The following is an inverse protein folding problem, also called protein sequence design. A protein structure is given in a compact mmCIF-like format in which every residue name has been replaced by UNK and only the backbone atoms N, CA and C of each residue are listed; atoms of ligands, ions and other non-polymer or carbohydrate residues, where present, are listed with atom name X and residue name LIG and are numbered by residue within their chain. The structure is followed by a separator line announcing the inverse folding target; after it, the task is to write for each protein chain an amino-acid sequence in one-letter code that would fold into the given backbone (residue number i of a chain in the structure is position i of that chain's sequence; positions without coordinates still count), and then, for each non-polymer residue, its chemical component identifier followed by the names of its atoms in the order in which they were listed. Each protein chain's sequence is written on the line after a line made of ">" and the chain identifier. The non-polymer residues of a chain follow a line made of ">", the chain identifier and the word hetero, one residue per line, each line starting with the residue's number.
data_IF_785593200383
#
_entry.id   IF_785593200383
#
_cell.length_a   1.000
_cell.length_b   1.000
_cell.length_c   1.000
_cell.angle_alpha   90.00
_cell.angle_beta   90.00
_cell.angle_gamma   90.00
#
_symmetry.space_group_name_H-M   'P 1'
#
loop_
_entity.id
_entity.type
_entity.pdbx_description
1 polymer ?
#
# COMPACT_ATOMS: atom_id res chain seq x y z
N UNK A 1 24.77 9.94 2.40
CA UNK A 1 23.07 10.02 2.69
C UNK A 1 22.80 9.07 3.76
N UNK A 2 22.00 9.88 5.03
CA UNK A 2 21.45 9.26 6.12
C UNK A 2 20.11 8.14 5.63
N UNK A 3 20.64 6.93 5.98
CA UNK A 3 19.51 5.57 5.88
C UNK A 3 18.38 5.92 7.13
N UNK A 4 17.49 6.26 6.17
CA UNK A 4 16.09 6.64 6.80
C UNK A 4 15.81 5.51 7.13
N UNK A 5 15.38 5.47 8.50
CA UNK A 5 15.18 4.56 9.42
C UNK A 5 12.98 4.25 8.64
N UNK A 6 12.99 2.99 8.35
CA UNK A 6 12.07 2.41 8.00
C UNK A 6 11.77 1.74 9.85
N UNK A 7 10.34 2.11 9.78
CA UNK A 7 9.05 1.59 10.61
C UNK A 7 8.04 0.40 9.62
N UNK A 8 8.19 -0.75 10.52
CA UNK A 8 6.61 -1.49 10.02
C UNK A 8 5.41 -0.59 10.27
N UNK A 9 4.45 -1.17 9.74
CA UNK A 9 3.03 -0.67 9.70
C UNK A 9 2.53 -0.67 11.10
N UNK A 10 2.59 -2.02 11.60
CA UNK A 10 2.26 -2.56 12.64
C UNK A 10 2.88 -1.52 13.73
N UNK A 11 3.88 -1.40 14.04
CA UNK A 11 4.98 -0.26 14.76
C UNK A 11 3.99 1.13 14.59
N UNK A 12 4.16 1.69 13.71
CA UNK A 12 3.30 2.59 13.62
C UNK A 12 1.74 2.91 13.92
N UNK A 13 1.06 1.80 13.68
CA UNK A 13 -0.25 1.87 14.32
C UNK A 13 -0.27 1.52 16.23
N UNK A 14 0.49 0.83 16.30
CA UNK A 14 0.59 0.91 17.67
C UNK A 14 1.07 1.84 18.61
N UNK A 15 2.11 2.50 18.28
CA UNK A 15 2.55 3.84 18.71
C UNK A 15 1.67 4.85 18.90
N UNK A 16 0.51 5.25 17.30
CA UNK A 16 0.32 6.07 17.40
C UNK A 16 -1.71 5.52 18.21
N UNK A 17 -1.81 4.57 18.36
CA UNK A 17 -2.82 3.93 19.36
C UNK A 17 -2.45 4.10 21.03
N UNK A 18 -1.22 3.76 21.21
CA UNK A 18 -0.80 4.20 23.00
C UNK A 18 -1.16 6.04 22.98
N UNK A 19 0.03 6.95 21.72
CA UNK A 19 -0.81 7.94 21.90
C UNK A 19 -2.41 8.66 21.26
N UNK A 20 -3.22 8.25 21.28
CA UNK A 20 -4.64 8.44 21.42
C UNK A 20 -5.30 7.72 22.33
N UNK A 21 -4.94 6.52 23.18
CA UNK A 21 -5.33 6.02 24.05
C UNK A 21 -5.10 6.61 25.37
N UNK A 22 -4.13 7.83 25.50
CA UNK A 22 -3.22 8.90 26.55
C UNK A 22 -2.77 8.15 27.36
N UNK A 23 -2.45 6.84 27.28
CA UNK A 23 -1.45 6.23 28.48
C UNK A 23 0.04 6.59 28.20
N UNK A 24 0.38 7.23 27.54
CA UNK A 24 1.60 7.89 27.38
C UNK A 24 1.60 9.29 26.32
N UNK A 25 2.43 10.21 27.04
CA UNK A 25 2.27 11.48 26.03
C UNK A 25 3.32 11.02 25.21
N UNK A 26 2.96 12.43 24.03
CA UNK A 26 3.44 12.43 22.62
C UNK A 26 5.20 12.65 22.79
N UNK A 27 5.53 13.64 24.20
CA UNK A 27 6.83 13.74 24.14
C UNK A 27 7.55 12.46 25.02
N UNK A 28 6.41 11.55 25.80
CA UNK A 28 7.24 10.17 26.25
C UNK A 28 7.02 9.04 24.99
N UNK A 29 6.37 9.10 24.41
CA UNK A 29 6.56 8.37 22.97
C UNK A 29 7.96 8.55 22.05
N UNK A 30 8.05 9.53 22.10
CA UNK A 30 9.29 10.13 21.18
C UNK A 30 10.36 9.75 21.63
N UNK A 31 10.42 10.37 23.27
CA UNK A 31 11.56 9.79 23.73
C UNK A 31 11.96 7.95 23.68
N UNK A 32 11.09 7.36 24.14
CA UNK A 32 10.74 5.91 23.89
C UNK A 32 11.32 4.89 22.79
N UNK A 33 10.82 5.73 21.51
CA UNK A 33 11.39 5.19 21.05
C UNK A 33 12.27 5.74 19.70
N UNK A 34 12.64 6.98 19.85
CA UNK A 34 13.54 7.76 19.72
C UNK A 34 12.68 8.34 18.06
N UNK A 35 11.61 8.75 18.25
CA UNK A 35 10.85 9.39 17.03
C UNK A 35 10.74 10.91 17.33
N UNK A 36 10.68 11.87 15.96
CA UNK A 36 10.69 13.30 16.39
C UNK A 36 8.97 13.33 16.17
N UNK A 37 8.66 14.16 17.31
CA UNK A 37 7.47 14.61 17.37
C UNK A 37 6.39 15.32 15.76
N UNK A 38 7.05 15.23 14.89
CA UNK A 38 6.45 15.80 13.51
C UNK A 38 6.08 14.20 13.07
N UNK A 39 6.78 13.29 13.19
CA UNK A 39 6.48 11.88 12.69
C UNK A 39 5.69 11.29 13.58
N UNK A 40 5.81 11.42 14.70
CA UNK A 40 4.52 11.09 15.56
C UNK A 40 2.80 11.55 15.33
N UNK A 41 2.84 12.97 15.30
CA UNK A 41 1.73 14.02 14.79
C UNK A 41 1.41 13.30 13.19
N UNK A 42 2.43 13.04 12.01
CA UNK A 42 2.30 12.73 10.89
C UNK A 42 1.51 11.02 11.08
N UNK A 43 1.65 10.45 11.72
CA UNK A 43 1.27 8.72 11.36
C UNK A 43 0.00 8.95 12.16
N UNK A 44 -0.43 9.98 13.37
CA UNK A 44 -1.99 10.14 13.85
C UNK A 44 -3.00 10.61 12.73
N UNK A 45 -2.13 11.69 11.96
CA UNK A 45 -3.45 12.13 10.73
C UNK A 45 -3.65 11.25 9.86
N UNK A 46 -2.52 10.47 9.29
CA UNK A 46 -2.84 9.22 8.61
C UNK A 46 -3.31 8.12 8.86
N UNK A 47 -3.39 7.89 10.38
CA UNK A 47 -4.76 7.06 10.92
C UNK A 47 -5.43 7.56 10.60
N UNK A 48 -5.97 8.57 11.05
CA UNK A 48 -7.29 9.35 11.45
C UNK A 48 -7.78 9.41 9.77
N UNK A 49 -7.38 9.59 9.35
CA UNK A 49 -7.81 10.03 7.51
C UNK A 49 -8.18 8.49 6.93
N UNK A 50 -7.93 7.44 7.40
CA UNK A 50 -7.68 6.31 6.66
C UNK A 50 -8.62 4.74 7.85
N UNK A 51 -8.99 5.95 9.09
CA UNK A 51 -9.60 4.66 9.55
C UNK A 51 -10.73 4.79 9.17
N UNK A 52 -11.56 5.55 8.24
CA UNK A 52 -13.01 5.46 7.69
C UNK A 52 -12.58 4.58 7.12
N UNK A 53 -11.66 3.68 6.36
CA UNK A 53 -11.31 3.09 4.58
C UNK A 53 -11.36 1.58 5.56
N UNK A 54 -11.08 1.51 6.77
CA UNK A 54 -11.13 0.27 7.57
C UNK A 54 -12.80 -0.41 7.69
N UNK A 55 -13.54 0.51 7.83
CA UNK A 55 -14.85 0.49 8.14
C UNK A 55 -15.77 0.23 6.59
N UNK A 56 -14.72 0.83 5.73
CA UNK A 56 -15.71 0.77 4.43
C UNK A 56 -15.47 -0.82 4.15
N UNK A 57 -16.78 -1.67 3.44
CA UNK A 57 -16.96 -2.65 2.96
C UNK A 57 -15.88 -3.18 2.20
N UNK A 58 -15.15 -4.31 2.34
CA UNK A 58 -13.31 -4.82 1.64
C UNK A 58 -14.19 -4.68 0.27
N UNK A 59 -15.41 -5.41 0.24
CA UNK A 59 -16.70 -5.75 -1.50
C UNK A 59 -16.37 -4.88 -2.69
N UNK A 60 -15.97 -3.80 -2.23
CA UNK A 60 -16.10 -2.54 -3.24
C UNK A 60 -14.73 -2.31 -3.46
N UNK A 61 -13.43 -2.53 -2.96
CA UNK A 61 -12.15 -2.49 -3.77
C UNK A 61 -11.61 -3.64 -3.73
N UNK A 62 -11.80 -4.91 -3.22
CA UNK A 62 -11.93 -6.19 -3.94
C UNK A 62 -12.28 -6.73 -5.41
N UNK A 63 -13.82 -5.79 -5.44
CA UNK A 63 -14.22 -6.01 -7.10
C UNK A 63 -13.50 -4.93 -8.38
N UNK A 64 -12.88 -3.97 -7.69
CA UNK A 64 -12.64 -3.58 -8.31
C UNK A 64 -10.81 -3.72 -8.50
N UNK A 65 -10.60 -4.26 -8.13
CA UNK A 65 -9.42 -5.64 -8.53
C UNK A 65 -9.25 -6.43 -9.21
N UNK A 66 -10.44 -7.15 -9.08
CA UNK A 66 -11.09 -8.37 -9.44
C UNK A 66 -11.06 -8.04 -11.44
N UNK A 67 -12.12 -6.69 -11.03
CA UNK A 67 -12.42 -6.25 -12.59
C UNK A 67 -11.24 -5.77 -13.63
N UNK A 68 -9.92 -5.21 -12.42
CA UNK A 68 -9.01 -4.69 -13.44
C UNK A 68 -7.66 -6.08 -13.65
N UNK A 69 -7.93 -7.15 -13.11
CA UNK A 69 -7.14 -8.46 -12.98
C UNK A 69 -8.01 -8.97 -14.51
N UNK A 70 -9.18 -8.60 -15.01
CA UNK A 70 -9.82 -9.43 -15.48
C UNK A 70 -9.32 -8.94 -17.08
N UNK A 71 -9.41 -7.22 -16.90
CA UNK A 71 -8.88 -6.76 -18.19
C UNK A 71 -7.18 -7.44 -18.71
N UNK A 72 -6.65 -6.68 -17.44
CA UNK A 72 -5.30 -7.36 -18.01
C UNK A 72 -4.70 -8.75 -18.82
N UNK A 73 -5.37 -9.76 -17.91
CA UNK A 73 -5.58 -11.18 -18.43
C UNK A 73 -6.19 -11.34 -20.10
N UNK A 74 -7.08 -10.27 -20.34
CA UNK A 74 -7.46 -10.48 -21.76
C UNK A 74 -6.55 -9.44 -22.72
N UNK A 75 -5.77 -8.59 -21.95
CA UNK A 75 -4.98 -7.68 -22.77
C UNK A 75 -4.05 -8.69 -23.10
N UNK A 76 -2.90 -9.68 -21.90
CA UNK A 76 -2.11 -10.56 -22.35
C UNK A 76 -2.66 -11.89 -22.97
N UNK A 77 -3.50 -12.26 -23.16
CA UNK A 77 -4.06 -13.40 -24.38
C UNK A 77 -4.37 -12.55 -25.80
N UNK A 78 -4.42 -11.20 -25.91
CA UNK A 78 -4.38 -10.75 -27.41
C UNK A 78 -3.08 -10.82 -27.74
N UNK A 79 -2.12 -10.19 -26.71
CA UNK A 79 -0.79 -9.99 -26.87
C UNK A 79 -0.16 -11.12 -27.46
N UNK A 80 -0.49 -12.13 -26.35
CA UNK A 80 0.13 -13.54 -26.96
C UNK A 80 -0.33 -13.93 -28.25
N UNK A 81 -1.76 -13.76 -28.70
CA UNK A 81 -1.94 -14.28 -30.17
C UNK A 81 -1.31 -13.52 -30.92
N UNK A 82 -1.25 -12.03 -31.01
CA UNK A 82 -0.58 -11.04 -31.71
C UNK A 82 0.87 -11.78 -32.10
N UNK A 83 1.36 -12.14 -30.81
CA UNK A 83 3.20 -12.50 -30.99
C UNK A 83 3.37 -13.78 -31.59
N UNK A 84 2.17 -14.49 -31.20
CA UNK A 84 2.12 -15.91 -32.44
C UNK A 84 2.18 -15.79 -33.83
N UNK A 85 0.95 -15.07 -33.92
CA UNK A 85 0.76 -14.54 -35.47
C UNK A 85 2.28 -13.77 -36.12
N UNK A 86 2.57 -13.12 -35.41
CA UNK A 86 4.15 -12.55 -35.83
C UNK A 86 5.42 -13.41 -36.26
N UNK A 87 5.49 -14.43 -35.13
CA UNK A 87 6.19 -15.17 -35.13
C UNK A 87 6.10 -16.11 -36.48
N UNK A 88 4.74 -16.46 -36.13
CA UNK A 88 4.39 -17.56 -37.77
C UNK A 88 4.58 -16.86 -38.75
N UNK A 89 4.40 -15.81 -39.35
CA UNK A 89 4.18 -14.78 -40.45
C UNK A 89 6.21 -14.92 -40.89
N UNK A 90 7.09 -14.58 -39.57
CA UNK A 90 8.10 -14.31 -39.79
C UNK A 90 9.00 -15.83 -40.00
N UNK A 91 8.44 -16.62 -39.54
CA UNK A 91 8.86 -18.09 -40.31
C UNK A 91 8.44 -18.53 -41.30
N UNK A 92 7.60 -18.02 -42.58
CA UNK A 92 6.65 -18.00 -43.27
C UNK A 92 7.56 -17.35 -44.32
N UNK A 93 8.59 -16.07 -44.15
CA UNK A 93 9.16 -14.89 -44.58
C UNK A 93 10.52 -15.42 -45.10
N UNK A 94 11.08 -16.54 -43.71
CA UNK A 94 12.05 -17.03 -43.94
C UNK A 94 12.66 -18.30 -44.57
#
# INVERSE_FOLDING_TARGET
>A
MAKRRRFTPQFKAEVVIEALSGQSTQAELCRKHQLNADQLSKWKQQLLDNASTLFESTDKHSQHYIEHIAQLEQLVGRLTIALDIQKKATTWLN
#
